data_IF_471859957453
#
_entry.id   IF_471859957453
#
_cell.length_a   1.000
_cell.length_b   1.000
_cell.length_c   1.000
_cell.angle_alpha   90.00
_cell.angle_beta   90.00
_cell.angle_gamma   90.00
#
_symmetry.space_group_name_H-M   'P 1'
#
loop_
_entity.id
_entity.type
_entity.pdbx_description
1 polymer ?
#
# COMPACT_ATOMS: atom_id res chain seq x y z
N UNK A 1 -22.76 7.20 5.79
CA UNK A 1 -23.34 6.89 7.01
C UNK A 1 -22.16 5.98 6.88
N UNK A 2 -22.44 5.20 8.22
CA UNK A 2 -21.65 3.56 8.26
C UNK A 2 -22.84 2.61 8.25
N UNK A 3 -22.81 1.71 7.25
CA UNK A 3 -23.79 0.68 7.23
C UNK A 3 -22.84 -0.81 7.32
N UNK A 4 -23.85 -1.95 7.68
CA UNK A 4 -23.44 -3.28 8.23
C UNK A 4 -23.28 -3.80 6.58
N UNK A 5 -21.74 -4.38 6.27
CA UNK A 5 -21.27 -4.96 5.03
C UNK A 5 -20.99 -6.56 5.61
N UNK A 6 -21.78 -7.44 4.84
CA UNK A 6 -21.31 -8.72 5.49
C UNK A 6 -20.17 -9.24 3.97
N UNK A 7 -19.34 -9.74 4.72
CA UNK A 7 -18.16 -10.20 4.02
C UNK A 7 -18.02 -11.74 4.23
N UNK A 8 -17.24 -12.52 3.33
CA UNK A 8 -16.93 -14.21 3.62
C UNK A 8 -15.43 -13.95 3.48
N UNK A 9 -15.26 -14.47 4.27
CA UNK A 9 -13.65 -14.89 4.54
C UNK A 9 -13.24 -16.19 4.87
N UNK A 10 -12.42 -17.47 3.93
CA UNK A 10 -12.80 -18.64 4.07
C UNK A 10 -13.48 -19.61 4.30
N UNK A 11 -14.94 -19.26 3.75
CA UNK A 11 -16.26 -19.66 4.16
C UNK A 11 -16.92 -19.43 5.43
N UNK A 12 -16.48 -18.22 5.95
CA UNK A 12 -16.78 -17.54 7.50
C UNK A 12 -17.78 -16.20 6.89
N UNK A 13 -18.74 -15.99 7.61
CA UNK A 13 -19.49 -14.28 6.76
C UNK A 13 -19.15 -13.82 8.38
N UNK A 14 -18.74 -12.61 7.81
CA UNK A 14 -18.52 -11.46 9.18
C UNK A 14 -19.33 -9.99 8.85
N UNK A 15 -20.21 -9.59 9.91
CA UNK A 15 -20.43 -8.49 9.63
C UNK A 15 -19.44 -7.21 9.68
N UNK A 16 -19.76 -6.12 9.07
CA UNK A 16 -18.15 -5.41 9.40
C UNK A 16 -19.18 -3.72 9.44
N UNK A 17 -18.93 -3.07 10.28
CA UNK A 17 -19.17 -1.30 9.86
C UNK A 17 -18.68 -0.77 9.23
N UNK A 18 -19.37 -0.75 8.10
CA UNK A 18 -18.20 0.25 7.40
C UNK A 18 -18.92 1.84 6.44
N UNK A 19 -18.25 2.74 6.32
CA UNK A 19 -18.35 3.88 5.41
C UNK A 19 -18.64 3.90 3.94
N UNK A 20 -18.18 2.97 3.39
CA UNK A 20 -17.43 2.55 2.00
C UNK A 20 -17.65 0.99 1.61
N UNK A 21 -18.66 0.67 1.28
CA UNK A 21 -18.86 -0.76 0.76
C UNK A 21 -18.12 -1.54 0.20
N UNK A 22 -18.13 -0.48 -1.37
CA UNK A 22 -17.21 -1.29 -2.33
C UNK A 22 -15.72 -1.48 -1.64
N UNK A 23 -15.13 -0.28 -1.29
CA UNK A 23 -13.88 -0.89 -0.48
C UNK A 23 -13.67 -1.92 0.31
N UNK A 24 -14.50 -1.58 1.19
CA UNK A 24 -14.87 -3.03 2.41
C UNK A 24 -14.92 -4.17 1.37
N UNK A 25 -15.52 -4.39 0.57
CA UNK A 25 -15.44 -5.68 0.06
C UNK A 25 -14.56 -6.02 -0.80
N UNK A 26 -14.15 -5.05 -1.37
CA UNK A 26 -12.88 -5.41 -1.93
C UNK A 26 -11.65 -6.35 -1.23
N UNK A 27 -11.24 -5.00 0.29
CA UNK A 27 -10.60 -5.79 0.86
C UNK A 27 -10.84 -7.19 1.47
N UNK A 28 -12.25 -7.35 1.15
CA UNK A 28 -12.33 -8.76 2.14
C UNK A 28 -12.02 -9.65 1.15
N UNK A 29 -12.04 -9.43 0.06
CA UNK A 29 -11.95 -10.40 -0.89
C UNK A 29 -10.24 -10.69 -0.84
N UNK A 30 -9.79 -9.33 -0.91
CA UNK A 30 -8.17 -9.34 -1.16
C UNK A 30 -8.03 -10.40 -0.08
N UNK A 31 -8.22 -10.18 1.39
CA UNK A 31 -8.12 -11.11 2.45
C UNK A 31 -8.15 -12.58 2.09
N UNK A 32 -9.38 -12.57 1.79
CA UNK A 32 -10.24 -14.40 1.39
C UNK A 32 -9.09 -14.53 0.64
N UNK A 33 -8.35 -14.38 -0.34
CA UNK A 33 -7.71 -14.86 -1.79
C UNK A 33 -6.54 -15.18 -1.12
N UNK A 34 -5.62 -14.10 -0.49
CA UNK A 34 -4.56 -14.35 0.32
C UNK A 34 -4.55 -15.85 1.62
N UNK A 35 -5.47 -15.90 2.18
CA UNK A 35 -5.80 -16.74 2.96
C UNK A 35 -6.37 -18.09 2.75
N UNK A 36 -6.78 -18.14 1.27
CA UNK A 36 -7.06 -19.38 0.66
C UNK A 36 -5.79 -19.91 -0.14
N UNK A 37 -4.47 -18.97 -0.54
CA UNK A 37 -3.62 -19.29 -1.01
C UNK A 37 -2.48 -20.07 -0.04
N UNK A 38 -2.76 -19.33 1.40
CA UNK A 38 -1.58 -19.76 2.09
C UNK A 38 -2.23 -21.20 2.88
N UNK A 39 -3.26 -21.22 2.73
CA UNK A 39 -4.15 -22.47 3.40
C UNK A 39 -3.84 -24.05 1.75
N UNK A 40 -3.80 -23.34 1.31
CA UNK A 40 -3.40 -24.75 -0.04
C UNK A 40 -1.68 -24.65 0.33
N UNK A 41 -0.67 -24.05 0.59
CA UNK A 41 0.31 -24.34 1.12
C UNK A 41 0.31 -24.84 2.28
N UNK A 42 -0.24 -24.54 3.41
CA UNK A 42 -0.39 -24.54 5.21
C UNK A 42 -1.15 -25.17 5.20
N UNK A 43 -1.84 -26.66 4.72
CA UNK A 43 -3.10 -27.26 5.22
C UNK A 43 -3.67 -27.62 6.31
N UNK A 44 -2.12 -27.83 6.92
CA UNK A 44 -2.35 -28.14 8.36
C UNK A 44 -2.24 -27.30 9.74
N UNK A 45 -2.45 -25.96 9.11
CA UNK A 45 -2.76 -24.57 10.16
C UNK A 45 -4.01 -24.30 10.76
N UNK A 46 -4.11 -23.77 11.50
CA UNK A 46 -5.71 -23.12 12.04
C UNK A 46 -6.11 -22.11 11.37
N UNK A 47 -7.18 -21.94 11.19
CA UNK A 47 -7.66 -20.41 10.50
C UNK A 47 -6.79 -19.19 11.18
N UNK A 48 -6.87 -19.46 12.47
CA UNK A 48 -6.09 -18.10 13.45
C UNK A 48 -4.64 -18.14 13.04
N UNK A 49 -3.90 -18.91 12.80
CA UNK A 49 -2.54 -19.04 12.23
C UNK A 49 -2.39 -18.41 11.15
N UNK A 50 -3.49 -18.91 9.63
CA UNK A 50 -3.57 -18.16 8.62
C UNK A 50 -3.75 -16.47 8.66
N UNK A 51 -4.65 -16.39 9.67
CA UNK A 51 -5.04 -14.81 9.62
C UNK A 51 -3.81 -14.12 10.00
N UNK A 52 -2.97 -14.58 11.15
CA UNK A 52 -1.83 -13.82 11.68
C UNK A 52 -0.71 -13.81 10.27
N UNK A 53 -0.67 -15.07 9.25
CA UNK A 53 0.37 -14.91 8.35
C UNK A 53 0.08 -13.82 7.24
N UNK A 54 -1.53 -14.17 7.22
CA UNK A 54 -1.99 -13.01 6.27
C UNK A 54 -1.48 -11.45 6.40
N UNK A 55 -2.10 -11.52 7.96
CA UNK A 55 -1.75 -9.58 8.41
C UNK A 55 -0.51 -9.48 7.87
N UNK A 56 0.42 -10.21 8.21
CA UNK A 56 2.05 -10.02 8.19
C UNK A 56 2.56 -10.01 7.33
N UNK A 57 1.86 -10.74 5.79
CA UNK A 57 2.36 -10.27 4.58
C UNK A 57 1.36 -9.10 4.11
N UNK A 58 0.29 -8.75 4.45
CA UNK A 58 -0.30 -7.23 4.35
C UNK A 58 0.43 -5.95 4.49
N UNK A 59 1.44 -6.20 5.95
CA UNK A 59 1.42 -5.35 6.91
C UNK A 59 3.08 -5.18 6.19
N UNK A 60 3.79 -5.84 5.61
CA UNK A 60 5.00 -6.70 4.32
C UNK A 60 4.65 -5.69 3.46
N UNK A 61 4.10 -5.86 2.55
CA UNK A 61 3.39 -5.27 1.28
C UNK A 61 3.22 -3.72 1.58
N UNK A 62 2.40 -3.36 2.63
CA UNK A 62 2.47 -2.42 2.98
C UNK A 62 3.54 -1.29 3.11
N UNK A 63 4.39 -2.01 4.24
CA UNK A 63 5.52 -1.47 4.12
C UNK A 63 6.95 -1.12 3.65
N UNK A 64 6.58 -2.20 2.26
CA UNK A 64 7.79 -2.20 0.95
C UNK A 64 7.02 -0.89 0.01
N UNK A 65 5.33 -0.89 -0.05
CA UNK A 65 5.28 0.42 -0.48
C UNK A 65 5.07 1.56 -0.27
N UNK A 66 5.07 2.01 1.30
CA UNK A 66 5.77 3.30 1.99
C UNK A 66 7.20 3.46 1.58
N UNK A 67 8.00 2.52 1.51
CA UNK A 67 9.35 2.33 1.02
C UNK A 67 10.01 2.97 -0.21
N UNK A 68 8.92 2.27 -1.38
CA UNK A 68 8.90 2.46 -2.84
C UNK A 68 8.68 4.30 -2.76
N UNK A 69 7.06 4.45 -2.45
CA UNK A 69 6.66 5.79 -2.49
C UNK A 69 7.88 7.04 -1.79
N UNK A 70 7.97 6.87 -0.41
CA UNK A 70 9.51 7.43 -0.34
C UNK A 70 10.80 7.75 -1.09
N UNK A 71 11.20 6.43 -1.50
CA UNK A 71 11.93 6.71 -2.44
C UNK A 71 11.65 7.52 -3.90
N UNK A 72 10.44 7.08 -4.39
CA UNK A 72 10.29 7.62 -5.34
C UNK A 72 9.73 9.45 -5.17
N UNK A 73 9.88 9.50 -3.99
CA UNK A 73 9.26 11.56 -3.74
C UNK A 73 11.18 11.94 -3.41
N UNK A 74 11.82 10.92 -2.98
CA UNK A 74 13.57 11.65 -2.51
C UNK A 74 14.00 11.85 -4.39
N UNK A 75 13.26 10.84 -4.95
CA UNK A 75 14.34 11.14 -6.49
C UNK A 75 13.72 12.00 -7.13
N UNK A 76 12.08 12.36 -7.12
CA UNK A 76 11.67 13.91 -7.59
C UNK A 76 11.98 15.04 -6.72
N UNK A 77 12.64 14.66 -5.25
CA UNK A 77 12.69 16.06 -5.09
C UNK A 77 14.24 16.88 -5.66
N UNK A 78 15.37 15.65 -6.22
CA UNK A 78 16.36 15.53 -5.99
C UNK A 78 16.83 15.95 -8.03
N UNK A 79 15.47 15.82 -8.08
CA UNK A 79 15.52 16.54 -9.85
C UNK A 79 14.70 17.45 -9.68
N UNK A 80 14.00 17.61 -8.81
CA UNK A 80 13.77 19.25 -8.63
C UNK A 80 14.83 20.34 -8.42
N UNK A 81 15.79 19.72 -7.16
CA UNK A 81 17.15 20.73 -6.86
C UNK A 81 17.60 20.65 -8.00
N UNK A 82 18.31 19.75 -8.87
CA UNK A 82 18.91 19.85 -9.59
C UNK A 82 18.25 20.92 -11.38
N UNK A 83 17.02 20.98 -11.35
CA UNK A 83 16.26 21.57 -12.54
C UNK A 83 16.48 22.82 -11.87
N UNK A 84 16.44 23.25 -10.40
CA UNK A 84 16.11 24.64 -9.80
C UNK A 84 17.53 24.81 -9.66
N UNK A 85 18.84 24.47 -10.01
CA UNK A 85 20.10 24.74 -9.69
C UNK A 85 20.43 25.12 -10.91
N UNK A 86 19.96 24.57 -12.28
CA UNK A 86 20.22 24.60 -13.73
C UNK A 86 19.57 25.68 -14.08
N UNK A 87 18.14 25.96 -13.22
CA UNK A 87 17.72 27.49 -13.66
C UNK A 87 18.40 28.82 -13.42
N UNK A 88 18.69 28.67 -11.84
CA UNK A 88 19.41 29.49 -11.22
C UNK A 88 21.02 29.93 -12.32
N UNK A 89 21.82 28.71 -12.61
CA UNK A 89 22.64 29.26 -13.18
C UNK A 89 22.39 29.99 -14.88
N UNK A 90 21.17 29.62 -15.07
CA UNK A 90 20.98 30.27 -16.14
C UNK A 90 20.16 31.67 -16.80
N UNK A 91 19.80 31.99 -15.10
CA UNK A 91 19.34 33.19 -14.93
C UNK A 91 20.25 34.26 -14.23
N UNK A 92 21.35 33.86 -13.92
CA UNK A 92 22.29 34.36 -13.27
C UNK A 92 23.52 35.38 -14.08
N UNK A 93 22.99 36.41 -13.83
CA UNK A 93 23.51 37.65 -14.99
C UNK A 93 25.57 37.29 -14.87
N UNK A 94 25.37 37.76 -16.29
CA UNK A 94 26.82 37.19 -16.52
C UNK A 94 27.54 38.05 -15.97
N UNK A 95 28.99 37.61 -14.77
CA UNK A 95 30.13 38.77 -14.24
C UNK A 95 31.06 38.68 -15.32
N UNK A 96 31.28 38.06 -16.43
CA UNK A 96 32.66 38.14 -17.23
C UNK A 96 32.08 39.38 -18.23
N UNK A 97 30.97 40.44 -18.06
CA UNK A 97 31.05 41.44 -18.71
C UNK A 97 32.11 42.48 -18.76
N UNK A 98 33.41 42.53 -17.48
CA UNK A 98 33.94 43.46 -17.34
C UNK A 98 34.84 44.23 -18.91
#
# INVERSE_FOLDING_TARGET
MSQTVRVSILGTEYPLRSNDELLTRELAANVDAEMKELQQKLPSQSTATLAVLTSLNFAEHEAHARENERRELDRLTSEIDHLSSLLEDALKPSTKTE
#
